data_IF_392297429456
#
_entry.id   IF_392297429456
#
_cell.length_a   1.000
_cell.length_b   1.000
_cell.length_c   1.000
_cell.angle_alpha   90.00
_cell.angle_beta   90.00
_cell.angle_gamma   90.00
#
_symmetry.space_group_name_H-M   'P 1'
#
loop_
_entity.id
_entity.type
_entity.pdbx_description
1 polymer ?
#
# COMPACT_ATOMS: atom_id res chain seq x y z
N UNK A 1 -1.67 -1.80 15.45
CA UNK A 1 -1.65 -2.81 14.07
C UNK A 1 -3.10 -3.14 13.88
N UNK A 2 -3.31 -3.55 12.44
CA UNK A 2 -4.65 -4.53 12.32
C UNK A 2 -3.95 -5.28 11.24
N UNK A 3 -5.17 -6.73 11.09
CA UNK A 3 -4.85 -7.77 10.57
C UNK A 3 -6.13 -7.92 10.19
N UNK A 4 -6.31 -8.75 9.22
CA UNK A 4 -7.62 -9.59 8.33
C UNK A 4 -6.90 -10.71 7.67
N UNK A 5 -7.34 -11.91 8.23
CA UNK A 5 -6.98 -12.91 7.71
C UNK A 5 -7.96 -14.07 6.92
N UNK A 6 -7.97 -14.42 5.55
CA UNK A 6 -8.98 -15.08 4.71
C UNK A 6 -8.47 -16.00 3.68
N UNK A 7 -8.24 -17.41 4.90
CA UNK A 7 -7.13 -18.14 3.48
C UNK A 7 -7.85 -18.35 2.12
N UNK A 8 -6.43 -18.57 1.43
CA UNK A 8 -5.17 -18.41 1.14
C UNK A 8 -4.33 -16.69 1.20
N UNK A 9 -5.06 -15.82 1.64
CA UNK A 9 -5.07 -14.12 1.36
C UNK A 9 -4.52 -13.91 3.38
N UNK A 10 -4.30 -13.10 3.34
CA UNK A 10 -3.69 -12.08 4.59
C UNK A 10 -3.49 -10.66 4.38
N UNK A 11 -3.80 -9.92 5.20
CA UNK A 11 -4.04 -7.81 4.89
C UNK A 11 -3.33 -8.08 6.45
N UNK A 12 -2.12 -7.49 6.77
CA UNK A 12 -1.50 -6.81 7.64
C UNK A 12 -1.33 -5.38 7.39
N UNK A 13 -1.58 -4.34 8.42
CA UNK A 13 -1.34 -2.77 8.04
C UNK A 13 -0.84 -2.12 9.86
N UNK A 14 0.08 -2.04 9.48
CA UNK A 14 1.12 -1.56 10.78
C UNK A 14 1.52 -0.13 10.50
N UNK A 15 1.76 0.78 11.58
CA UNK A 15 1.92 1.60 12.26
C UNK A 15 2.87 1.79 12.90
N UNK A 16 4.03 2.45 12.21
CA UNK A 16 5.82 2.28 12.84
C UNK A 16 6.13 3.57 13.36
N UNK A 17 6.98 3.86 14.09
CA UNK A 17 7.59 5.05 14.65
C UNK A 17 8.84 5.31 13.94
N UNK A 18 9.05 6.35 13.35
CA UNK A 18 8.60 7.65 13.56
C UNK A 18 7.77 7.47 12.24
N UNK A 19 6.14 8.05 12.01
CA UNK A 19 5.24 8.01 11.33
C UNK A 19 5.29 7.20 9.96
N UNK A 20 5.89 5.65 10.12
CA UNK A 20 5.84 4.89 8.73
C UNK A 20 4.93 3.78 8.69
N UNK A 21 4.28 3.77 7.44
CA UNK A 21 2.71 2.43 7.30
C UNK A 21 3.27 1.77 6.85
N UNK A 22 3.14 0.25 7.18
CA UNK A 22 3.89 -0.53 6.46
C UNK A 22 2.23 -1.61 6.12
N UNK A 23 1.89 -1.90 4.71
CA UNK A 23 1.15 -3.12 4.08
C UNK A 23 1.55 -3.96 3.82
N UNK A 24 1.15 -5.06 4.60
CA UNK A 24 1.76 -6.57 3.76
C UNK A 24 0.62 -7.32 3.52
N UNK A 25 0.16 -7.43 2.14
CA UNK A 25 -0.37 -8.46 1.66
C UNK A 25 0.25 -9.88 1.20
N UNK A 26 -0.41 -11.12 1.44
CA UNK A 26 0.22 -12.52 1.23
C UNK A 26 -1.15 -13.21 0.79
N UNK A 27 -0.25 -14.07 -0.29
CA UNK A 27 -1.10 -15.03 -1.10
C UNK A 27 -0.10 -16.30 -1.36
N UNK A 28 -0.66 -16.88 -0.53
CA UNK A 28 -0.41 -18.61 -0.79
C UNK A 28 1.08 -18.23 -0.32
N UNK A 29 1.19 -17.78 1.10
CA UNK A 29 2.52 -17.70 1.48
C UNK A 29 3.72 -16.60 1.19
N UNK A 30 3.35 -15.95 -0.23
CA UNK A 30 4.51 -15.19 -0.55
C UNK A 30 4.01 -13.67 -0.08
N UNK A 31 4.74 -12.98 0.49
CA UNK A 31 4.11 -12.00 0.87
C UNK A 31 4.22 -10.29 -0.23
N UNK A 32 3.96 -9.78 -0.04
CA UNK A 32 4.14 -8.70 -0.66
C UNK A 32 4.02 -7.55 -0.13
N UNK A 33 4.66 -6.35 -0.18
CA UNK A 33 5.00 -5.52 1.44
C UNK A 33 5.51 -3.71 0.31
N UNK A 34 4.32 -2.79 0.88
CA UNK A 34 5.14 -1.04 1.21
C UNK A 34 5.28 -0.57 2.29
N UNK A 35 5.92 0.10 2.31
CA UNK A 35 6.43 1.44 3.33
C UNK A 35 6.24 2.31 3.10
N UNK A 36 6.41 3.11 3.78
CA UNK A 36 5.49 4.77 3.81
C UNK A 36 4.26 4.89 3.32
N UNK A 37 4.20 6.11 3.36
CA UNK A 37 3.02 6.65 2.85
C UNK A 37 2.69 6.63 1.09
N UNK A 38 3.24 7.04 0.87
CA UNK A 38 3.25 7.08 -0.65
C UNK A 38 2.80 5.50 -1.14
N UNK A 39 3.83 5.01 -1.36
CA UNK A 39 4.07 3.15 -1.49
C UNK A 39 2.58 2.30 -1.52
N UNK A 40 2.77 2.94 -0.25
CA UNK A 40 1.21 2.24 0.85
C UNK A 40 -0.40 2.89 -0.17
N UNK A 41 -0.74 4.13 -0.15
CA UNK A 41 -1.34 4.70 -0.98
C UNK A 41 -0.94 4.18 -2.43
N UNK A 42 0.24 4.45 -3.18
CA UNK A 42 -0.34 3.50 -4.64
C UNK A 42 -0.45 1.71 -4.59
N UNK A 43 0.34 1.19 -3.09
CA UNK A 43 -0.57 -0.45 -3.59
C UNK A 43 -1.98 -0.28 -3.36
N UNK A 44 -2.77 0.47 -2.56
CA UNK A 44 -3.95 0.76 -1.94
C UNK A 44 -5.02 0.94 -3.47
N UNK A 45 -4.28 1.60 -4.15
CA UNK A 45 -4.82 1.75 -5.44
C UNK A 45 -5.40 1.04 -6.47
N UNK A 46 -3.47 0.48 -6.51
CA UNK A 46 -3.36 -0.68 -7.35
C UNK A 46 -4.35 -2.00 -7.34
N UNK A 47 -4.53 -2.32 -5.91
CA UNK A 47 -6.21 -3.34 -5.51
C UNK A 47 -7.45 -2.98 -5.35
N UNK A 48 -7.47 -1.18 -5.41
CA UNK A 48 -9.05 -0.99 -5.40
C UNK A 48 -9.83 -1.58 -7.65
N UNK A 49 -8.48 -2.12 -8.35
CA UNK A 49 -8.88 -2.22 -9.47
C UNK A 49 -9.53 -3.80 -9.10
N UNK A 50 -9.70 -4.25 -8.23
CA UNK A 50 -10.87 -5.82 -8.15
C UNK A 50 -12.21 -5.96 -8.20
N UNK A 51 -12.60 -4.65 -8.93
CA UNK A 51 -13.88 -4.44 -9.43
C UNK A 51 -13.95 -4.26 -11.19
N UNK A 52 -12.65 -4.29 -11.24
CA UNK A 52 -12.90 -3.94 -13.13
C UNK A 52 -12.13 -5.39 -13.95
N UNK A 53 -12.66 -4.98 -15.04
CA UNK A 53 -12.92 -6.14 -16.23
C UNK A 53 -11.36 -6.65 -15.59
N UNK A 54 -10.57 -5.66 -16.35
CA UNK A 54 -8.87 -6.00 -16.18
C UNK A 54 -8.36 -4.92 -15.70
N UNK A 55 -7.68 -5.70 -14.55
CA UNK A 55 -6.20 -5.14 -14.18
C UNK A 55 -4.84 -4.65 -14.84
N UNK A 56 -4.48 -3.45 -14.47
CA UNK A 56 -3.39 -2.72 -15.39
C UNK A 56 -3.29 -1.29 -14.13
N UNK A 57 -2.18 -1.75 -13.96
CA UNK A 57 -1.68 -0.58 -12.88
C UNK A 57 0.09 -0.83 -12.95
N UNK A 58 0.98 0.46 -13.32
CA UNK A 58 2.41 0.19 -13.30
C UNK A 58 2.18 1.99 -12.32
N UNK A 59 3.48 1.63 -11.48
CA UNK A 59 3.70 2.72 -10.41
C UNK A 59 5.60 2.41 -10.43
N UNK A 60 5.78 3.13 -9.48
CA UNK A 60 7.29 3.29 -9.20
C UNK A 60 7.94 2.23 -8.68
N UNK A 61 7.28 1.27 -8.03
CA UNK A 61 7.75 0.38 -7.36
C UNK A 61 7.68 -1.10 -7.43
N UNK A 62 6.19 -0.73 -8.16
CA UNK A 62 5.56 -2.29 -8.43
C UNK A 62 4.66 -2.00 -9.71
N UNK A 63 4.13 -3.22 -10.22
CA UNK A 63 3.15 -3.37 -11.49
C UNK A 63 2.41 -4.57 -11.05
N UNK A 64 1.17 -4.75 -11.41
CA UNK A 64 0.22 -5.51 -11.64
C UNK A 64 -0.86 -5.64 -13.12
N UNK A 65 -0.41 -6.56 -13.67
CA UNK A 65 -0.64 -7.18 -14.83
C UNK A 65 -1.31 -7.96 -15.17
N UNK A 66 -2.84 -7.63 -15.52
CA UNK A 66 -3.69 -8.96 -15.61
C UNK A 66 -3.50 -10.05 -16.82
N UNK A 67 -2.72 -11.40 -16.81
CA UNK A 67 -3.08 -11.78 -17.91
C UNK A 67 -3.76 -13.48 -18.38
N UNK A 68 -4.80 -13.46 -18.70
CA UNK A 68 -5.73 -14.42 -18.48
C UNK A 68 -6.65 -14.36 -17.35
N UNK A 69 -6.53 -15.44 -16.58
CA UNK A 69 -7.27 -15.72 -15.40
C UNK A 69 -5.97 -15.15 -13.67
N UNK A 70 -5.01 -14.90 -14.45
CA UNK A 70 -4.00 -14.22 -12.89
C UNK A 70 -3.56 -12.79 -12.88
N UNK A 71 -3.37 -12.33 -12.49
CA UNK A 71 -2.84 -11.03 -11.93
C UNK A 71 -1.49 -11.53 -11.47
N UNK A 72 -0.66 -10.61 -12.29
CA UNK A 72 1.04 -11.02 -12.05
C UNK A 72 1.18 -9.30 -11.18
N UNK A 73 1.74 -9.56 -9.97
CA UNK A 73 2.55 -8.80 -9.27
C UNK A 73 4.13 -8.52 -9.85
N UNK A 74 4.53 -7.58 -9.94
CA UNK A 74 5.81 -7.64 -9.78
C UNK A 74 6.38 -6.22 -8.93
N UNK A 75 7.64 -6.57 -8.35
CA UNK A 75 8.35 -5.25 -7.45
C UNK A 75 10.11 -5.99 -8.09
N UNK A 76 10.89 -4.97 -7.34
CA UNK A 76 11.74 -5.13 -7.57
C UNK A 76 12.69 -6.30 -6.99
N UNK A 77 11.89 -7.30 -6.29
CA UNK A 77 12.77 -8.25 -5.39
C UNK A 77 11.98 -9.67 -6.08
N UNK A 78 10.42 -9.92 -6.06
CA UNK A 78 9.20 -10.72 -6.17
C UNK A 78 8.50 -10.53 -7.25
N UNK A 79 8.15 -11.39 -7.65
CA UNK A 79 7.16 -11.57 -8.60
C UNK A 79 6.03 -12.41 -8.50
N UNK A 80 4.79 -12.27 -7.98
CA UNK A 80 4.00 -13.22 -7.91
C UNK A 80 2.71 -13.11 -8.95
N UNK A 81 2.37 -14.50 -9.21
CA UNK A 81 1.26 -15.20 -10.06
C UNK A 81 0.05 -14.73 -8.54
N UNK A 82 -0.60 -13.91 -8.83
CA UNK A 82 -2.17 -13.92 -8.15
C UNK A 82 -3.18 -14.57 -8.54
N UNK A 83 -3.95 -15.96 -8.42
CA UNK A 83 -4.87 -16.11 -9.08
C UNK A 83 -6.09 -15.09 -9.33
N UNK A 84 -6.57 -14.73 -10.32
CA UNK A 84 -7.98 -13.66 -10.32
C UNK A 84 -8.75 -13.49 -9.17
N UNK A 85 -9.33 -14.81 -8.74
CA UNK A 85 -10.63 -14.72 -7.71
C UNK A 85 -9.46 -14.49 -5.97
N UNK A 86 -8.18 -14.49 -6.19
CA UNK A 86 -7.48 -14.43 -5.01
C UNK A 86 -7.34 -12.86 -5.24
N UNK A 87 -6.83 -11.97 -6.04
CA UNK A 87 -6.75 -10.94 -6.37
C UNK A 87 -7.71 -10.32 -5.86
N UNK A 88 -8.99 -10.58 -6.52
CA UNK A 88 -10.53 -9.92 -6.12
C UNK A 88 -10.84 -9.70 -4.29
N UNK A 89 -10.32 -11.31 -3.69
CA UNK A 89 -10.69 -11.28 -2.61
C UNK A 89 -9.69 -10.05 -1.44
N UNK A 90 -8.48 -9.78 -2.19
CA UNK A 90 -7.30 -8.94 -1.02
C UNK A 90 -8.20 -7.82 -1.88
N UNK A 91 -8.63 -7.26 -2.75
CA UNK A 91 -9.45 -6.18 -3.46
C UNK A 91 -10.25 -5.62 -2.04
N UNK A 92 -11.20 -6.75 -1.60
CA UNK A 92 -12.14 -6.34 -1.06
C UNK A 92 -11.78 -6.34 0.58
N UNK A 93 -10.82 -7.19 1.00
CA UNK A 93 -9.70 -6.76 2.24
C UNK A 93 -9.09 -5.49 2.42
N UNK A 94 -8.71 -4.72 1.01
CA UNK A 94 -8.31 -3.66 0.82
C UNK A 94 -9.51 -2.54 1.21
N UNK A 95 -10.20 -2.83 0.46
CA UNK A 95 -11.50 -1.76 0.49
C UNK A 95 -12.17 -1.62 2.15
N UNK A 96 -12.37 -2.51 2.66
CA UNK A 96 -12.52 -3.26 4.04
C UNK A 96 -11.55 -2.40 5.31
N UNK A 97 -9.95 -2.46 4.55
CA UNK A 97 -9.09 -1.72 5.70
C UNK A 97 -9.36 0.13 5.68
N UNK A 98 -9.94 0.49 4.17
CA UNK A 98 -9.48 2.15 4.19
C UNK A 98 -10.87 2.93 4.67
N UNK A 99 -11.57 1.81 4.58
CA UNK A 99 -12.85 1.90 5.26
C UNK A 99 -12.71 2.30 7.13
N UNK A 100 -12.17 2.15 7.58
CA UNK A 100 -11.48 2.00 9.13
C UNK A 100 -10.71 3.27 8.86
N UNK A 101 -11.74 4.06 10.31
CA UNK A 101 -11.61 5.41 10.71
C UNK A 101 -9.91 5.78 11.11
N UNK A 102 -9.88 4.45 11.84
CA UNK A 102 -8.50 4.57 12.48
C UNK A 102 -7.12 4.42 11.60
N UNK A 103 -7.55 4.05 10.49
CA UNK A 103 -6.78 3.47 9.31
C UNK A 103 -6.38 4.80 8.45
N UNK A 104 -7.60 5.84 8.31
CA UNK A 104 -7.54 6.92 7.77
C UNK A 104 -6.70 8.11 8.13
N UNK A 105 -6.88 7.47 9.13
CA UNK A 105 -5.80 8.98 11.30
C UNK A 105 -4.99 8.74 10.86
N UNK A 106 -4.60 7.26 10.36
CA UNK A 106 -3.00 6.93 10.60
C UNK A 106 -2.73 7.53 9.23
N UNK A 107 -2.88 7.26 8.15
CA UNK A 107 -2.46 8.19 6.94
C UNK A 107 -2.41 9.84 7.22
N UNK A 108 -3.53 10.82 7.56
CA UNK A 108 -3.83 11.75 7.79
C UNK A 108 -2.71 12.14 8.70
N UNK A 109 -2.23 11.31 9.69
CA UNK A 109 -1.20 11.72 10.52
C UNK A 109 0.27 11.47 10.24
N UNK A 110 0.52 10.71 9.27
CA UNK A 110 1.66 10.46 8.47
C UNK A 110 1.83 11.47 7.81
N UNK A 111 0.96 11.91 7.03
CA UNK A 111 0.85 12.99 5.91
C UNK A 111 1.50 14.20 6.48
N UNK A 112 0.74 14.88 7.69
CA UNK A 112 0.88 15.81 8.16
C UNK A 112 1.87 16.14 8.97
N UNK A 113 2.93 14.95 8.81
CA UNK A 113 4.23 15.11 9.48
C UNK A 113 5.35 15.16 8.51
N UNK A 114 5.14 14.74 7.69
CA UNK A 114 5.84 14.43 6.40
C UNK A 114 5.64 16.00 5.96
N UNK A 115 4.84 16.49 5.56
CA UNK A 115 4.67 17.71 5.50
C UNK A 115 5.61 18.52 6.40
N UNK A 116 5.61 18.52 7.33
CA UNK A 116 5.95 19.08 8.77
C UNK A 116 7.75 19.48 8.95
N UNK A 117 7.87 17.95 8.32
CA UNK A 117 9.39 17.86 7.73
C UNK A 117 10.38 18.28 6.69
N UNK A 118 9.07 17.88 5.48
CA UNK A 118 9.48 18.99 4.43
C UNK A 118 9.35 20.60 4.88
N UNK A 119 8.86 21.06 5.30
CA UNK A 119 8.41 22.48 6.06
C UNK A 119 9.54 22.71 6.59
N UNK A 120 10.11 22.40 7.47
CA UNK A 120 11.31 22.14 8.34
C UNK A 120 12.53 21.76 7.78
N UNK A 121 12.76 21.14 6.38
CA UNK A 121 14.05 21.14 5.66
C UNK A 121 13.98 22.50 4.79
N UNK A 122 12.63 22.74 4.04
CA UNK A 122 13.14 24.06 3.04
C UNK A 122 13.55 25.06 4.09
N UNK A 123 13.01 25.17 5.21
CA UNK A 123 13.42 26.51 6.17
C UNK A 123 15.18 26.23 7.12
N UNK A 124 15.62 25.25 6.29
CA UNK A 124 17.10 25.33 6.94
C UNK A 124 17.63 26.69 7.15
N UNK A 125 18.73 26.63 8.04
CA UNK A 125 19.64 27.66 8.47
C UNK A 125 20.19 29.37 7.29
N UNK A 126 19.65 29.00 6.81
CA UNK A 126 19.84 30.13 5.84
C UNK A 126 19.02 31.67 5.82
N UNK A 127 18.23 31.33 6.24
CA UNK A 127 17.57 32.53 6.82
C UNK A 127 17.67 32.97 8.03
N UNK A 128 18.50 33.49 8.68
CA UNK A 128 18.83 33.89 9.88
C UNK A 128 19.43 35.60 9.16
N UNK A 129 18.81 36.73 9.59
CA UNK A 129 18.47 38.32 8.94
C UNK A 129 20.21 38.73 8.87
N UNK A 130 20.62 39.10 7.54
CA UNK A 130 21.34 40.36 7.40
C UNK A 130 21.43 41.33 8.46
#
# INVERSE_FOLDING_TARGET
MKAIFESPVSLRFEVGYPANLRLTLTVSGVPMFAIGVEDVGELIEGFQLGGDPVVSCERAVFSLVQVGDVVLYSDALTKVSIPRGAYDRLAALVTELIGDPRVDAAFQETYLQLAQEARAAAWGPGCREQ
#
